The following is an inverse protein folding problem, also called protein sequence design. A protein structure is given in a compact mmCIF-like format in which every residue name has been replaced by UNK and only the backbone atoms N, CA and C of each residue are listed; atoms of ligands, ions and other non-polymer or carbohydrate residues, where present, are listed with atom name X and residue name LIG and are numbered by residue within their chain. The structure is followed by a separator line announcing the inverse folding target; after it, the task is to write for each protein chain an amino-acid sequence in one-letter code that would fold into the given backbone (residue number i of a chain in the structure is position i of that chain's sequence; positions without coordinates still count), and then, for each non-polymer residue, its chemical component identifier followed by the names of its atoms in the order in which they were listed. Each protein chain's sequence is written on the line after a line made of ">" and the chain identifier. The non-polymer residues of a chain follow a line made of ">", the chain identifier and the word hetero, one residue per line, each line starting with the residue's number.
data_IF_052241902178
#
_entry.id   IF_052241902178
#
_cell.length_a   1.000
_cell.length_b   1.000
_cell.length_c   1.000
_cell.angle_alpha   90.00
_cell.angle_beta   90.00
_cell.angle_gamma   90.00
#
_symmetry.space_group_name_H-M   'P 1'
#
loop_
_entity.id
_entity.type
_entity.pdbx_description
1 polymer ?
#
# COMPACT_ATOMS: atom_id res chain seq x y z
N UNK A 1 34.53 63.69 -5.14
CA UNK A 1 32.89 63.26 -5.09
C UNK A 1 32.60 61.97 -5.59
N UNK A 2 33.77 61.71 -6.66
CA UNK A 2 33.59 60.04 -7.36
C UNK A 2 34.11 58.64 -6.86
N UNK A 3 34.93 58.72 -6.27
CA UNK A 3 35.56 57.55 -5.61
C UNK A 3 34.81 57.09 -4.19
N UNK A 4 33.68 57.98 -3.60
CA UNK A 4 32.60 57.98 -2.59
C UNK A 4 32.07 56.50 -3.35
N UNK A 5 31.47 57.13 -4.41
CA UNK A 5 30.15 56.65 -4.99
C UNK A 5 30.88 55.26 -5.57
N UNK A 6 32.05 55.13 -6.02
CA UNK A 6 32.28 53.80 -6.38
C UNK A 6 32.97 52.53 -5.22
N UNK A 7 33.61 53.19 -4.31
CA UNK A 7 33.30 52.16 -2.89
C UNK A 7 31.82 52.05 -2.63
N UNK A 8 30.62 52.79 -3.14
CA UNK A 8 29.27 52.62 -2.92
C UNK A 8 28.69 50.97 -3.51
N UNK A 9 28.95 51.58 -4.78
CA UNK A 9 28.59 50.72 -5.80
C UNK A 9 29.65 49.22 -5.81
N UNK A 10 30.73 49.07 -4.93
CA UNK A 10 31.55 47.82 -4.66
C UNK A 10 30.71 46.98 -3.70
N UNK A 11 30.32 48.15 -2.47
CA UNK A 11 29.75 47.55 -1.91
C UNK A 11 28.57 46.80 -1.57
N UNK A 12 27.81 47.31 -2.48
CA UNK A 12 26.66 47.16 -2.66
C UNK A 12 26.32 45.73 -3.32
N UNK A 13 26.94 45.75 -4.60
CA UNK A 13 27.38 44.30 -5.58
C UNK A 13 27.92 43.21 -4.25
N UNK A 14 28.46 43.81 -3.90
CA UNK A 14 28.86 42.66 -3.03
C UNK A 14 27.92 42.11 -1.78
N UNK A 15 27.34 42.89 -1.40
CA UNK A 15 26.29 42.90 -0.58
C UNK A 15 24.73 41.88 -1.10
N UNK A 16 24.58 42.42 -2.54
CA UNK A 16 24.00 41.86 -3.20
C UNK A 16 24.13 40.52 -3.99
N UNK A 17 25.15 40.56 -3.98
CA UNK A 17 25.98 38.88 -4.85
C UNK A 17 26.16 38.01 -3.73
N UNK A 18 25.87 38.50 -2.52
CA UNK A 18 26.13 37.36 -1.29
C UNK A 18 24.62 37.36 -0.78
N UNK A 19 24.05 37.87 -0.89
CA UNK A 19 22.05 37.65 -0.39
C UNK A 19 21.81 36.93 -2.09
N UNK A 20 22.05 37.18 -2.86
CA UNK A 20 21.93 36.01 -4.20
C UNK A 20 22.60 35.06 -3.85
N UNK A 21 23.42 34.58 -3.69
CA UNK A 21 24.32 32.96 -3.33
C UNK A 21 23.39 32.44 -2.44
N UNK A 22 22.58 33.44 -0.86
CA UNK A 22 22.03 32.55 -0.05
C UNK A 22 20.20 32.49 -0.44
N UNK A 23 20.18 33.25 -1.64
CA UNK A 23 18.57 32.94 -2.17
C UNK A 23 18.98 31.58 -3.08
N UNK A 24 20.00 31.45 -3.81
CA UNK A 24 20.30 30.21 -4.55
C UNK A 24 19.90 29.12 -3.65
N UNK A 25 21.41 28.95 -2.81
CA UNK A 25 21.16 27.83 -2.02
C UNK A 25 19.99 27.37 -1.00
N UNK A 26 18.99 28.37 -0.89
CA UNK A 26 17.99 28.27 0.05
C UNK A 26 16.77 27.66 -0.90
N UNK A 27 16.87 28.10 -2.24
CA UNK A 27 15.84 27.80 -3.39
C UNK A 27 16.31 26.12 -3.47
N UNK A 28 17.80 25.51 -3.57
CA UNK A 28 18.26 24.74 -4.34
C UNK A 28 17.46 22.99 -2.67
N UNK A 29 17.81 23.75 -1.62
CA UNK A 29 17.68 23.26 -0.55
C UNK A 29 16.01 23.49 -0.27
N UNK A 30 15.15 24.25 -0.35
CA UNK A 30 13.63 24.17 -0.68
C UNK A 30 13.21 23.13 -1.19
N UNK A 31 13.84 22.85 -2.56
CA UNK A 31 13.02 22.32 -3.81
C UNK A 31 13.86 20.55 -3.29
N UNK A 32 15.21 20.38 -3.36
CA UNK A 32 15.02 19.20 -2.37
C UNK A 32 14.33 18.35 -1.46
N UNK A 33 13.71 19.41 -0.14
CA UNK A 33 13.05 19.33 0.67
C UNK A 33 11.78 18.84 0.52
N UNK A 34 11.17 19.59 -0.86
CA UNK A 34 10.18 19.37 -1.27
C UNK A 34 10.38 18.00 -2.17
N UNK A 35 11.18 17.76 -2.66
CA UNK A 35 10.79 16.31 -3.40
C UNK A 35 11.10 14.94 -2.14
N UNK A 36 11.54 15.42 -1.36
CA UNK A 36 12.31 14.54 -0.57
C UNK A 36 10.25 14.25 0.75
N UNK A 37 9.97 15.63 0.82
CA UNK A 37 8.85 15.25 1.72
C UNK A 37 7.86 14.63 1.05
N UNK A 38 7.38 14.75 -0.66
CA UNK A 38 6.34 14.39 -1.57
C UNK A 38 6.67 12.82 -1.69
N UNK A 39 7.55 12.65 -1.47
CA UNK A 39 8.10 11.50 -1.45
C UNK A 39 7.96 10.64 -0.47
N UNK A 40 8.13 10.89 0.54
CA UNK A 40 7.75 10.32 1.52
C UNK A 40 6.14 10.26 2.17
N UNK A 41 5.38 11.61 1.55
CA UNK A 41 4.00 11.41 1.36
C UNK A 41 3.07 10.20 0.56
N UNK A 42 3.87 9.98 -0.63
CA UNK A 42 3.60 9.08 -1.65
C UNK A 42 3.36 7.49 -0.87
N UNK A 43 4.71 7.42 -0.18
CA UNK A 43 5.22 6.17 0.40
C UNK A 43 3.77 6.31 1.51
N UNK A 44 3.71 6.75 2.40
CA UNK A 44 2.91 6.81 3.42
C UNK A 44 1.24 6.86 3.15
N UNK A 45 1.01 7.59 2.33
CA UNK A 45 -0.51 7.43 1.85
C UNK A 45 -0.41 5.81 0.83
N UNK A 46 0.06 5.95 0.32
CA UNK A 46 0.20 4.02 -0.62
C UNK A 46 0.03 3.28 0.42
N UNK A 47 0.92 3.30 1.78
CA UNK A 47 1.25 2.08 3.04
C UNK A 47 -0.27 2.23 3.64
N UNK A 48 -1.00 3.62 3.68
CA UNK A 48 -2.30 3.87 4.51
C UNK A 48 -3.75 2.52 3.56
N UNK A 49 -3.76 3.32 2.24
CA UNK A 49 -4.12 2.73 0.97
C UNK A 49 -4.58 1.28 1.32
N UNK A 50 -2.97 0.62 1.47
CA UNK A 50 -2.68 -0.77 1.67
C UNK A 50 -3.56 -1.65 2.70
N UNK A 51 -3.09 -0.96 3.88
CA UNK A 51 -3.65 -1.52 5.30
C UNK A 51 -5.06 -1.39 5.38
N UNK A 52 -5.47 0.07 4.94
CA UNK A 52 -7.22 0.07 5.29
C UNK A 52 -7.92 -1.46 3.88
N UNK A 53 -7.36 -1.80 2.90
CA UNK A 53 -7.67 -2.64 2.25
C UNK A 53 -7.63 -3.55 2.47
N UNK A 54 -6.28 -4.05 3.14
CA UNK A 54 -6.22 -5.44 3.93
C UNK A 54 -7.04 -5.48 5.08
N UNK A 55 -7.12 -4.58 5.68
CA UNK A 55 -7.58 -4.60 7.34
C UNK A 55 -9.05 -4.52 6.81
N UNK A 56 -10.10 -3.63 6.15
CA UNK A 56 -11.40 -3.98 5.97
C UNK A 56 -11.62 -5.42 5.54
N UNK A 57 -10.93 -6.13 4.22
CA UNK A 57 -10.94 -6.97 3.75
C UNK A 57 -10.75 -8.26 4.72
N UNK A 58 -9.83 -8.22 5.16
CA UNK A 58 -9.21 -9.91 6.14
C UNK A 58 -10.09 -9.59 7.45
N UNK A 59 -10.53 -9.05 8.12
CA UNK A 59 -11.14 -8.65 9.08
C UNK A 59 -12.89 -9.14 8.93
N UNK A 60 -12.96 -9.64 7.44
CA UNK A 60 -14.51 -9.75 7.26
C UNK A 60 -14.04 -11.48 6.42
N UNK A 61 -13.30 -11.83 6.87
CA UNK A 61 -13.11 -13.41 6.64
C UNK A 61 -13.74 -14.46 7.59
N UNK A 62 -14.61 -15.16 6.98
CA UNK A 62 -15.17 -15.80 7.21
C UNK A 62 -16.81 -15.12 7.54
N UNK A 63 -16.82 -14.18 7.41
CA UNK A 63 -18.52 -13.38 7.73
C UNK A 63 -19.25 -13.36 6.47
N UNK A 64 -20.15 -13.18 6.66
CA UNK A 64 -21.46 -13.48 5.28
C UNK A 64 -22.97 -12.91 5.70
N UNK A 65 -23.26 -11.73 5.73
CA UNK A 65 -24.88 -11.70 6.29
C UNK A 65 -26.19 -12.56 6.41
N UNK A 66 -26.23 -13.68 5.61
CA UNK A 66 -26.25 -14.86 5.80
C UNK A 66 -25.77 -15.78 6.02
N UNK A 67 -25.85 -15.80 7.49
CA UNK A 67 -25.01 -17.03 8.15
C UNK A 67 -25.21 -18.26 7.98
N UNK A 68 -26.38 -18.90 7.35
CA UNK A 68 -26.78 -19.85 7.24
C UNK A 68 -26.30 -20.88 5.98
N UNK A 69 -25.23 -19.74 5.03
CA UNK A 69 -24.87 -19.66 3.46
C UNK A 69 -23.47 -20.37 4.24
N UNK A 70 -22.77 -19.95 5.07
CA UNK A 70 -21.19 -20.26 5.47
C UNK A 70 -21.87 -21.26 7.03
N UNK A 71 -21.63 -22.52 6.24
CA UNK A 71 -22.44 -23.78 6.87
C UNK A 71 -20.64 -24.22 7.66
N UNK A 72 -19.67 -23.74 7.34
CA UNK A 72 -18.15 -23.64 8.47
C UNK A 72 -17.42 -22.72 8.27
N UNK A 73 -17.58 -21.61 9.27
CA UNK A 73 -17.01 -20.18 9.67
C UNK A 73 -15.36 -20.73 9.50
N UNK A 74 -15.01 -21.21 10.73
CA UNK A 74 -13.69 -21.96 10.59
C UNK A 74 -13.00 -22.67 9.39
N UNK A 75 -13.31 -22.80 8.63
CA UNK A 75 -12.70 -23.15 7.46
C UNK A 75 -12.86 -22.08 5.95
N UNK A 76 -13.65 -20.52 6.61
CA UNK A 76 -13.29 -19.74 5.81
C UNK A 76 -11.95 -19.37 4.71
N UNK A 77 -10.72 -19.74 5.27
CA UNK A 77 -9.65 -19.11 4.72
C UNK A 77 -9.51 -20.69 4.25
N UNK A 78 -9.67 -20.32 2.65
CA UNK A 78 -9.21 -22.10 1.59
C UNK A 78 -8.20 -22.35 1.23
N UNK A 79 -6.84 -21.70 1.18
CA UNK A 79 -5.67 -21.73 0.39
C UNK A 79 -4.69 -20.67 1.07
N UNK A 80 -3.76 -20.77 1.32
CA UNK A 80 -2.74 -20.09 2.00
C UNK A 80 -1.51 -20.60 1.06
N UNK A 81 -0.66 -19.32 0.27
CA UNK A 81 0.93 -19.59 0.13
C UNK A 81 1.79 -18.24 0.60
N UNK A 82 2.79 -18.74 0.24
CA UNK A 82 4.01 -17.48 1.18
C UNK A 82 3.58 -15.82 0.49
N UNK A 83 2.89 -15.76 -0.99
CA UNK A 83 2.34 -14.61 -1.73
C UNK A 83 1.16 -14.86 -2.08
N UNK A 84 0.23 -15.52 -1.20
CA UNK A 84 -1.41 -15.22 -1.68
C UNK A 84 -2.05 -16.34 -0.44
N UNK A 85 -3.31 -15.76 -0.83
CA UNK A 85 -4.58 -16.07 0.58
C UNK A 85 -5.77 -16.21 -0.80
N UNK A 86 -6.65 -17.14 0.01
CA UNK A 86 -7.71 -17.16 -0.76
C UNK A 86 -9.12 -17.53 0.44
N UNK A 87 -9.98 -16.59 0.90
CA UNK A 87 -10.58 -17.41 1.81
C UNK A 87 -12.22 -16.62 1.33
N UNK A 88 -13.45 -17.01 2.31
CA UNK A 88 -14.61 -16.76 1.90
C UNK A 88 -15.02 -15.74 3.01
N UNK A 89 -15.69 -14.59 1.87
CA UNK A 89 -16.38 -13.63 2.74
C UNK A 89 -17.38 -12.77 2.23
N UNK A 90 -18.09 -12.10 2.29
CA UNK A 90 -19.45 -11.37 1.70
C UNK A 90 -19.13 -10.39 1.59
N UNK A 91 -18.47 -9.78 -0.09
CA UNK A 91 -18.29 -8.98 -0.59
C UNK A 91 -19.94 -7.98 -1.10
N UNK A 92 -20.02 -6.50 -0.13
CA UNK A 92 -20.70 -5.67 -1.10
C UNK A 92 -20.56 -5.42 -2.36
N UNK A 93 -21.95 -5.61 -3.10
CA UNK A 93 -22.44 -5.14 -4.25
C UNK A 93 -22.50 -3.61 -4.56
N UNK A 94 -22.46 -2.79 -3.74
CA UNK A 94 -23.08 -1.68 -3.43
C UNK A 94 -22.50 -0.91 -2.39
N UNK A 95 -21.82 0.22 -2.53
CA UNK A 95 -21.65 1.32 -1.60
C UNK A 95 -22.37 1.98 -0.41
N UNK A 96 -24.07 1.67 -0.87
CA UNK A 96 -24.77 1.85 -0.06
C UNK A 96 -25.14 1.07 0.95
N UNK A 97 -25.45 -0.30 0.87
CA UNK A 97 -25.26 -1.84 2.08
C UNK A 97 -23.42 -1.82 2.48
N UNK A 98 -23.05 -2.10 3.46
CA UNK A 98 -21.90 -2.05 4.24
C UNK A 98 -21.55 -3.09 4.49
N UNK A 99 -22.75 -4.19 5.14
CA UNK A 99 -22.87 -5.16 5.62
C UNK A 99 -22.28 -6.85 4.75
N UNK A 100 -22.62 -6.66 3.23
CA UNK A 100 -22.57 -7.60 2.38
C UNK A 100 -24.06 -7.83 1.80
N UNK A 101 -24.20 -8.58 0.70
CA UNK A 101 -25.26 -9.12 -0.49
C UNK A 101 -26.21 -10.42 0.70
N UNK A 102 -25.55 -10.84 1.33
CA UNK A 102 -26.03 -12.31 1.78
C UNK A 102 -25.38 -13.68 1.18
N UNK A 103 -24.48 -13.17 -0.07
CA UNK A 103 -24.36 -14.75 -0.79
C UNK A 103 -22.89 -14.25 -0.51
N UNK A 104 -22.05 -15.63 -0.25
CA UNK A 104 -20.76 -16.41 0.42
C UNK A 104 -19.89 -15.61 -1.11
N UNK A 105 -19.10 -14.98 -0.70
CA UNK A 105 -18.17 -14.79 -2.43
C UNK A 105 -16.46 -15.91 -1.69
N UNK A 106 -15.84 -15.80 -2.82
CA UNK A 106 -14.25 -16.08 -2.76
C UNK A 106 -13.55 -14.90 -2.86
N UNK A 107 -12.74 -14.32 -2.21
CA UNK A 107 -11.81 -13.31 -2.03
C UNK A 107 -10.09 -13.69 -2.05
N UNK A 108 -9.48 -13.41 -3.16
CA UNK A 108 -8.37 -14.39 -3.31
C UNK A 108 -7.21 -12.67 -3.48
N UNK A 109 -6.43 -12.94 -3.02
CA UNK A 109 -5.46 -11.68 -2.88
C UNK A 109 -3.68 -12.86 -3.55
N UNK A 110 -3.08 -12.00 -4.22
CA UNK A 110 -1.70 -12.54 -4.64
C UNK A 110 -1.13 -11.20 -4.52
N UNK A 111 0.19 -11.43 -4.48
CA UNK A 111 1.12 -10.64 -5.84
C UNK A 111 1.96 -11.18 -6.61
N UNK A 112 2.40 -10.39 -7.82
CA UNK A 112 2.58 -10.21 -9.27
C UNK A 112 4.30 -10.72 -8.43
N UNK A 113 4.98 -11.45 -10.05
CA UNK A 113 6.30 -11.51 -9.96
C UNK A 113 6.92 -9.99 -10.32
N UNK A 114 8.27 -9.43 -9.59
CA UNK A 114 9.07 -8.14 -10.27
C UNK A 114 9.27 -8.37 -11.82
N UNK A 115 8.79 -9.31 -12.32
CA UNK A 115 9.12 -9.31 -13.66
C UNK A 115 8.15 -9.25 -14.60
N UNK A 116 6.68 -9.24 -13.99
CA UNK A 116 5.94 -8.48 -14.46
C UNK A 116 5.77 -7.18 -15.29
N UNK A 117 5.58 -7.40 -16.23
CA UNK A 117 5.24 -5.79 -17.33
C UNK A 117 4.75 -4.71 -16.79
N UNK A 118 4.23 -4.35 -15.96
CA UNK A 118 3.53 -3.99 -15.33
C UNK A 118 4.48 -2.51 -14.08
N UNK A 119 5.36 -3.41 -13.68
CA UNK A 119 6.38 -3.14 -12.51
C UNK A 119 7.84 -3.05 -13.02
N UNK A 120 8.02 -3.71 -14.51
CA UNK A 120 9.06 -3.64 -15.32
C UNK A 120 9.60 -1.99 -15.34
N UNK A 121 10.55 -1.38 -15.17
CA UNK A 121 11.08 -0.49 -15.13
C UNK A 121 11.18 0.58 -14.57
N UNK A 122 10.58 0.03 -13.43
CA UNK A 122 10.39 0.73 -12.11
C UNK A 122 12.36 1.14 -11.46
N UNK A 123 12.71 1.95 -10.75
CA UNK A 123 13.98 2.01 -10.32
C UNK A 123 14.31 0.78 -9.39
N UNK A 124 13.03 0.13 -8.85
CA UNK A 124 13.09 -0.85 -7.41
C UNK A 124 12.98 -1.95 -8.64
N UNK A 125 13.93 -2.98 -8.48
CA UNK A 125 13.66 -4.22 -8.98
C UNK A 125 13.13 -5.37 -8.42
N UNK A 126 12.35 -4.54 -6.91
CA UNK A 126 11.68 -5.49 -6.27
C UNK A 126 10.46 -5.37 -5.71
N UNK A 127 9.28 -4.08 -6.95
CA UNK A 127 8.39 -4.05 -6.99
C UNK A 127 7.79 -5.16 -7.40
N UNK A 128 6.23 -4.89 -6.98
CA UNK A 128 5.66 -6.37 -7.39
C UNK A 128 4.07 -5.43 -7.21
N UNK A 129 3.19 -5.97 -8.12
CA UNK A 129 1.86 -5.53 -7.95
C UNK A 129 1.34 -6.24 -6.94
N UNK A 130 0.03 -5.85 -6.23
CA UNK A 130 -0.86 -6.78 -5.76
C UNK A 130 -2.11 -6.54 -6.30
N UNK A 131 -2.78 -7.88 -6.24
CA UNK A 131 -4.06 -8.59 -7.02
C UNK A 131 -4.95 -8.88 -5.79
N UNK A 132 -5.91 -8.32 -6.73
CA UNK A 132 -7.41 -8.53 -5.68
C UNK A 132 -8.34 -9.35 -6.33
N UNK A 133 -9.30 -10.15 -5.94
CA UNK A 133 -9.23 -10.80 -7.18
C UNK A 133 -10.86 -11.48 -6.11
N UNK A 134 -12.23 -11.13 -6.56
CA UNK A 134 -13.59 -11.17 -6.03
C UNK A 134 -14.38 -12.62 -6.99
N UNK A 135 -14.48 -13.33 -6.68
CA UNK A 135 -15.02 -14.91 -7.19
C UNK A 135 -14.08 -15.10 -8.79
N UNK A 136 -14.71 -15.50 -9.98
CA UNK A 136 -14.06 -15.10 -11.21
C UNK A 136 -13.75 -13.84 -12.43
N UNK A 137 -13.65 -13.14 -11.01
CA UNK A 137 -13.92 -11.82 -12.05
C UNK A 137 -12.07 -11.37 -11.95
N UNK A 138 -12.30 -10.33 -12.91
CA UNK A 138 -11.18 -9.90 -13.67
C UNK A 138 -10.13 -9.47 -12.17
N UNK A 139 -8.89 -9.48 -12.18
CA UNK A 139 -8.36 -9.44 -10.84
C UNK A 139 -8.05 -7.83 -10.76
N UNK A 140 -8.57 -7.14 -9.69
CA UNK A 140 -8.28 -5.93 -10.02
C UNK A 140 -6.95 -5.51 -9.21
N UNK A 141 -5.46 -4.88 -9.92
CA UNK A 141 -4.32 -4.44 -9.13
C UNK A 141 -4.18 -3.09 -8.59
N UNK A 142 -3.40 -3.13 -7.67
CA UNK A 142 -3.09 -2.07 -6.60
C UNK A 142 -1.36 -1.86 -7.19
N UNK A 143 -0.63 -0.63 -7.61
CA UNK A 143 0.48 -0.59 -7.65
C UNK A 143 0.64 0.51 -6.69
N UNK A 144 0.80 -0.06 -5.60
CA UNK A 144 1.22 1.01 -4.22
C UNK A 144 2.83 0.97 -3.74
N UNK A 145 3.33 0.28 -4.87
CA UNK A 145 5.24 0.18 -4.02
C UNK A 145 5.47 -0.79 -3.25
N UNK A 146 4.36 -2.16 -3.40
CA UNK A 146 4.96 -3.09 -2.42
C UNK A 146 6.08 -4.22 -2.74
N UNK A 147 6.89 -4.95 -2.08
CA UNK A 147 8.21 -5.33 -2.45
C UNK A 147 8.60 -6.69 -2.30
N UNK A 148 7.15 -6.75 -0.93
CA UNK A 148 7.14 -8.04 -0.36
C UNK A 148 5.67 -8.51 0.41
N UNK A 149 5.33 -9.55 0.07
CA UNK A 149 4.37 -9.86 1.44
C UNK A 149 4.64 -11.00 1.82
N UNK A 150 4.26 -10.68 2.53
CA UNK A 150 4.37 -12.54 3.79
C UNK A 150 3.16 -13.06 4.90
N UNK A 151 2.64 -13.87 4.84
CA UNK A 151 1.82 -13.97 5.64
C UNK A 151 2.13 -15.13 6.95
N UNK A 152 1.42 -15.13 7.88
CA UNK A 152 1.93 -15.73 9.07
C UNK A 152 0.71 -15.86 9.81
N UNK A 153 -0.11 -17.32 10.49
CA UNK A 153 -1.04 -17.83 11.00
C UNK A 153 -0.70 -17.80 12.20
N UNK A 154 -1.54 -17.55 12.83
CA UNK A 154 -1.72 -18.65 14.41
C UNK A 154 -2.94 -19.32 14.61
N UNK A 155 -3.17 -19.95 15.68
CA UNK A 155 -3.62 -21.23 16.39
C UNK A 155 -4.74 -20.19 16.85
N UNK A 156 -5.40 -20.61 17.89
CA UNK A 156 -6.93 -20.04 19.27
C UNK A 156 -5.74 -19.65 20.26
N UNK A 157 -4.54 -20.47 20.47
CA UNK A 157 -3.56 -20.01 21.26
C UNK A 157 -2.20 -19.02 21.60
N UNK A 158 -2.48 -18.64 19.87
CA UNK A 158 -0.93 -17.83 19.57
C UNK A 158 -0.40 -18.02 19.13
N UNK A 159 -0.28 -19.63 18.59
CA UNK A 159 1.26 -20.31 18.68
C UNK A 159 1.63 -20.13 16.83
N UNK A 160 2.52 -19.68 16.19
CA UNK A 160 2.40 -19.74 14.51
C UNK A 160 2.57 -20.95 14.21
N UNK A 161 1.53 -21.38 12.96
CA UNK A 161 0.99 -22.46 12.69
C UNK A 161 1.87 -22.27 10.90
N UNK A 162 2.17 -23.69 10.60
CA UNK A 162 2.69 -23.48 9.07
C UNK A 162 2.05 -23.75 8.11
N UNK A 163 0.62 -24.41 8.82
CA UNK A 163 0.31 -25.50 7.96
C UNK A 163 -1.82 -24.70 8.17
N UNK A 164 -2.16 -25.23 7.12
CA UNK A 164 -3.98 -24.61 7.73
C UNK A 164 -4.71 -26.10 8.27
N UNK A 165 -5.48 -25.83 9.14
CA UNK A 165 -5.91 -27.08 9.97
C UNK A 165 -7.02 -27.56 8.31
N UNK A 166 -7.22 -28.68 8.36
CA UNK A 166 -7.46 -29.83 7.22
C UNK A 166 -9.51 -29.85 7.16
N UNK A 167 -9.61 -29.22 8.36
CA UNK A 167 -10.71 -29.97 9.44
C UNK A 167 -11.21 -28.96 10.50
N UNK A 168 -12.31 -28.42 10.79
CA UNK A 168 -12.87 -28.09 11.49
C UNK A 168 -12.59 -28.52 13.14
N UNK A 169 -12.05 -27.61 14.04
CA UNK A 169 -11.47 -27.79 15.17
C UNK A 169 -13.23 -28.40 15.62
N UNK A 170 -13.26 -29.81 16.63
CA UNK A 170 -14.39 -30.27 16.61
C UNK A 170 -14.30 -29.90 18.62
#
# INVERSE_FOLDING_TARGET
>A
MGFSTLIDILGSSLIGGLILLILLRMNDSTVENSYLNSGEMIVQSNLLAVVELLEHDFRKIGYCEDYDKLAFPELAIRSVTDTSITFLTDVSISKAVQTGDGIVDTLKYYVGSPLDSEVMGTPNPKDRMLYRQVNHDTPFAANLGLTEFRIKYFDNAGNEITTMPSTPPL
#
